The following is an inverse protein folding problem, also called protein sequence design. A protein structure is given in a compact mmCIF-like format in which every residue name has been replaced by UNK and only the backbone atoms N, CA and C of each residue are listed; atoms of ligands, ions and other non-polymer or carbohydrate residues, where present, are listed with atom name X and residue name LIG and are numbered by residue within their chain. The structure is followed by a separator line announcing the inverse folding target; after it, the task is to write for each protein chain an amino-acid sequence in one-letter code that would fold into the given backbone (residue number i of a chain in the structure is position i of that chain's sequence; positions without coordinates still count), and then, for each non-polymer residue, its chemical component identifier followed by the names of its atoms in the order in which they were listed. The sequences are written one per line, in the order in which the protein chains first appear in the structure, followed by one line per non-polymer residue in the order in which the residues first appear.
data_IF_996960096012
#
_entry.id   IF_996960096012
#
_cell.length_a   1.000
_cell.length_b   1.000
_cell.length_c   1.000
_cell.angle_alpha   90.00
_cell.angle_beta   90.00
_cell.angle_gamma   90.00
#
_symmetry.space_group_name_H-M   'P 1'
#
loop_
_entity.id
_entity.type
_entity.pdbx_description
1 polymer ?
#
# COMPACT_ATOMS: atom_id res chain seq x y z
N UNK A 1 -7.14 -26.32 10.09
CA UNK A 1 -8.17 -26.33 9.23
C UNK A 1 -8.16 -25.11 7.98
N UNK A 2 -8.45 -25.94 7.17
CA UNK A 2 -8.35 -25.09 5.47
C UNK A 2 -9.01 -23.85 5.17
N UNK A 3 -10.12 -23.33 6.13
CA UNK A 3 -10.97 -22.11 6.09
C UNK A 3 -9.90 -20.72 6.05
N UNK A 4 -9.21 -20.56 7.48
CA UNK A 4 -8.09 -19.52 7.11
C UNK A 4 -7.33 -19.42 5.53
N UNK A 5 -7.02 -20.11 5.34
CA UNK A 5 -5.96 -20.23 3.98
C UNK A 5 -7.20 -19.63 2.51
N UNK A 6 -8.26 -20.71 2.97
CA UNK A 6 -9.57 -19.75 1.65
C UNK A 6 -9.79 -18.65 1.82
N UNK A 7 -10.03 -17.88 2.74
CA UNK A 7 -10.08 -16.51 3.50
C UNK A 7 -9.99 -15.95 3.16
N UNK A 8 -7.73 -16.07 2.91
CA UNK A 8 -7.26 -14.77 2.72
C UNK A 8 -6.51 -15.16 1.25
N UNK A 9 -8.00 -16.06 -0.18
CA UNK A 9 -7.08 -16.29 -1.11
C UNK A 9 -7.47 -14.74 -2.13
N UNK A 10 -6.83 -14.56 -2.67
CA UNK A 10 -7.14 -13.07 -3.74
C UNK A 10 -8.29 -13.05 -4.23
N UNK A 11 -8.55 -14.60 -5.31
CA UNK A 11 -9.65 -15.07 -5.72
C UNK A 11 -10.50 -15.79 -4.73
N UNK A 12 -11.49 -15.11 -5.15
CA UNK A 12 -12.73 -16.73 -4.00
C UNK A 12 -14.25 -17.38 -4.89
N UNK A 13 -13.78 -17.94 -5.13
CA UNK A 13 -15.29 -19.00 -6.57
C UNK A 13 -16.02 -19.31 -5.68
N UNK A 14 -17.59 -19.70 -6.24
CA UNK A 14 -18.11 -20.41 -5.23
C UNK A 14 -17.40 -21.79 -5.25
N UNK A 15 -16.57 -23.07 -5.34
CA UNK A 15 -16.04 -24.08 -4.79
C UNK A 15 -15.26 -23.44 -3.88
N UNK A 16 -15.22 -22.69 -3.55
CA UNK A 16 -13.47 -22.48 -2.44
C UNK A 16 -15.18 -21.67 -1.30
N UNK A 17 -16.18 -21.19 -1.27
CA UNK A 17 -16.80 -20.61 -0.29
C UNK A 17 -17.58 -21.93 -0.27
N UNK A 18 -18.11 -23.28 -1.08
CA UNK A 18 -18.72 -24.37 -0.88
C UNK A 18 -17.58 -25.15 0.45
N UNK A 19 -16.50 -25.19 0.12
CA UNK A 19 -15.05 -25.89 0.75
C UNK A 19 -15.13 -24.87 2.45
N UNK A 20 -15.27 -23.57 2.49
CA UNK A 20 -15.27 -22.62 3.55
C UNK A 20 -16.25 -23.31 4.24
N UNK A 21 -17.63 -23.78 4.03
CA UNK A 21 -18.82 -24.45 4.42
C UNK A 21 -18.72 -25.46 5.24
N UNK A 22 -17.81 -26.51 4.11
CA UNK A 22 -17.88 -27.62 5.06
C UNK A 22 -16.72 -27.60 5.75
N UNK A 23 -15.76 -27.44 5.41
CA UNK A 23 -14.60 -27.40 6.92
C UNK A 23 -14.84 -26.45 8.08
N UNK A 24 -16.17 -25.59 7.77
CA UNK A 24 -16.60 -24.73 9.05
C UNK A 24 -17.63 -26.33 10.02
N UNK A 25 -18.26 -26.96 8.71
CA UNK A 25 -19.39 -27.87 9.29
C UNK A 25 -18.28 -29.19 10.18
N UNK A 26 -17.17 -29.49 9.31
CA UNK A 26 -15.98 -30.87 10.14
C UNK A 26 -15.94 -30.12 11.52
N UNK A 27 -15.39 -29.00 11.33
CA UNK A 27 -14.95 -28.56 12.85
C UNK A 27 -16.39 -28.33 14.18
N UNK A 28 -17.68 -28.12 13.28
CA UNK A 28 -18.79 -28.03 13.92
C UNK A 28 -19.01 -29.93 14.71
N UNK A 29 -18.55 -30.53 13.61
CA UNK A 29 -18.53 -31.88 14.12
C UNK A 29 -17.74 -32.49 15.12
N UNK A 30 -16.53 -32.14 14.83
CA UNK A 30 -15.21 -32.43 15.95
C UNK A 30 -15.42 -31.57 16.67
N UNK A 31 -16.04 -30.49 17.33
CA UNK A 31 -15.71 -29.68 18.21
C UNK A 31 -15.78 -30.38 19.41
N UNK A 32 -17.06 -30.90 19.49
CA UNK A 32 -17.21 -31.84 21.26
C UNK A 32 -15.95 -32.74 21.59
N UNK A 33 -15.63 -33.67 20.57
CA UNK A 33 -14.19 -34.01 20.94
C UNK A 33 -13.50 -33.25 21.80
N UNK A 34 -12.88 -32.16 21.49
CA UNK A 34 -12.01 -30.92 22.23
C UNK A 34 -12.62 -30.96 23.52
N UNK A 35 -13.61 -30.06 23.61
CA UNK A 35 -14.35 -30.70 25.26
C UNK A 35 -14.04 -31.86 25.72
N UNK A 36 -14.86 -32.99 25.66
CA UNK A 36 -14.81 -34.28 25.89
C UNK A 36 -13.44 -34.48 26.56
N UNK A 37 -12.20 -34.02 25.61
CA UNK A 37 -11.09 -33.83 26.02
C UNK A 37 -10.13 -32.90 27.08
N UNK A 38 -10.92 -32.44 27.43
CA UNK A 38 -10.32 -31.17 28.17
C UNK A 38 -9.75 -30.42 27.70
N UNK A 39 -9.57 -30.27 26.77
CA UNK A 39 -8.30 -29.87 25.72
C UNK A 39 -8.74 -28.27 25.94
N UNK A 40 -9.95 -27.34 26.15
CA UNK A 40 -10.24 -26.06 25.96
C UNK A 40 -10.22 -25.33 27.39
N UNK A 41 -9.10 -25.14 28.25
CA UNK A 41 -8.98 -24.50 29.34
C UNK A 41 -8.55 -23.00 29.18
N UNK A 42 -9.06 -22.45 30.21
CA UNK A 42 -8.74 -20.94 30.46
C UNK A 42 -7.83 -21.23 31.74
N UNK A 43 -7.79 -19.95 32.22
CA UNK A 43 -5.80 -19.94 33.47
C UNK A 43 -6.31 -20.97 34.39
N UNK A 44 -7.43 -21.40 35.02
CA UNK A 44 -7.27 -22.69 36.46
C UNK A 44 -8.38 -23.36 35.61
N UNK A 45 -9.09 -23.70 35.27
CA UNK A 45 -10.42 -24.61 34.82
C UNK A 45 -10.46 -24.72 33.23
N UNK A 46 -10.79 -26.57 33.04
CA UNK A 46 -11.08 -26.38 31.62
C UNK A 46 -12.83 -25.39 31.41
N UNK A 47 -12.83 -25.01 29.95
CA UNK A 47 -14.47 -24.51 29.72
C UNK A 47 -14.71 -25.41 28.58
N UNK A 48 -16.00 -25.78 28.78
CA UNK A 48 -17.24 -26.71 28.50
C UNK A 48 -18.13 -26.06 27.79
N UNK A 49 -17.67 -25.03 26.76
CA UNK A 49 -18.59 -24.43 26.25
C UNK A 49 -17.70 -23.91 25.24
N UNK A 50 -18.71 -23.43 23.74
CA UNK A 50 -17.99 -23.02 22.67
C UNK A 50 -18.75 -21.22 22.10
N UNK A 51 -18.00 -20.56 23.48
CA UNK A 51 -19.16 -19.07 23.51
C UNK A 51 -17.85 -18.01 23.05
N UNK A 52 -17.25 -18.58 22.04
CA UNK A 52 -16.43 -17.50 21.55
C UNK A 52 -16.74 -16.72 20.40
N UNK A 53 -16.73 -15.65 20.54
CA UNK A 53 -17.68 -14.43 19.47
C UNK A 53 -17.12 -14.55 18.06
N UNK A 54 -15.37 -14.86 18.17
CA UNK A 54 -14.92 -14.57 16.80
C UNK A 54 -15.42 -16.13 16.28
N UNK A 55 -15.30 -17.37 16.88
CA UNK A 55 -15.78 -18.46 16.49
C UNK A 55 -17.18 -18.18 15.63
N UNK A 56 -18.38 -17.64 16.39
CA UNK A 56 -19.46 -17.26 15.87
C UNK A 56 -19.62 -16.92 14.72
N UNK A 57 -19.01 -15.57 14.56
CA UNK A 57 -18.63 -14.72 13.29
C UNK A 57 -18.49 -15.53 12.01
N UNK A 58 -17.63 -16.87 12.29
CA UNK A 58 -17.29 -17.77 11.38
C UNK A 58 -18.18 -18.21 10.31
N UNK A 59 -19.39 -18.17 11.04
CA UNK A 59 -20.97 -18.64 10.34
C UNK A 59 -21.35 -17.72 9.15
N UNK A 60 -20.55 -16.12 9.41
CA UNK A 60 -21.26 -15.25 8.46
C UNK A 60 -20.31 -15.53 7.23
N UNK A 61 -19.15 -15.57 7.57
CA UNK A 61 -18.58 -15.34 6.39
C UNK A 61 -18.64 -15.65 5.33
N UNK A 62 -19.45 -16.83 4.90
CA UNK A 62 -19.63 -17.57 3.29
C UNK A 62 -20.70 -16.59 3.06
N UNK A 63 -22.04 -16.18 3.84
CA UNK A 63 -22.75 -15.41 3.33
C UNK A 63 -22.48 -14.00 3.06
N UNK A 64 -21.51 -13.39 3.64
CA UNK A 64 -20.87 -12.02 3.85
C UNK A 64 -19.95 -11.62 2.31
N UNK A 65 -19.22 -13.68 2.12
CA UNK A 65 -18.55 -13.13 0.64
C UNK A 65 -19.49 -13.26 -0.61
N UNK A 66 -20.47 -14.10 -0.76
CA UNK A 66 -21.59 -13.97 -1.46
C UNK A 66 -22.42 -12.72 -1.68
N UNK A 67 -22.72 -11.71 -0.60
CA UNK A 67 -23.10 -10.45 -0.82
C UNK A 67 -22.21 -9.42 -0.15
N UNK A 68 -21.41 -9.37 0.12
CA UNK A 68 -20.44 -7.99 0.18
C UNK A 68 -19.00 -8.42 -1.00
N UNK A 69 -18.97 -9.54 -1.45
CA UNK A 69 -17.53 -9.90 -1.86
C UNK A 69 -16.85 -10.14 -1.27
N UNK A 70 -15.15 -10.83 -1.43
CA UNK A 70 -14.03 -11.38 -1.27
C UNK A 70 -13.56 -9.93 0.58
N UNK A 71 -13.06 -10.96 1.58
CA UNK A 71 -12.79 -10.66 3.01
C UNK A 71 -12.38 -9.54 2.80
N UNK A 72 -11.37 -9.72 1.88
CA UNK A 72 -9.96 -8.40 1.77
C UNK A 72 -11.04 -7.43 1.66
N UNK A 73 -11.99 -6.76 0.81
CA UNK A 73 -12.41 -5.75 0.70
C UNK A 73 -13.18 -5.16 1.97
N UNK A 74 -13.32 -5.93 2.57
CA UNK A 74 -13.90 -5.00 3.87
C UNK A 74 -13.47 -6.03 5.37
N UNK A 75 -12.22 -5.91 5.07
CA UNK A 75 -11.23 -5.86 6.21
C UNK A 75 -10.86 -4.80 6.48
N UNK A 76 -10.03 -4.43 7.96
CA UNK A 76 -9.30 -3.16 8.36
C UNK A 76 -8.11 -2.97 8.53
N UNK A 77 -7.57 -3.95 7.85
CA UNK A 77 -6.14 -4.07 7.60
C UNK A 77 -5.70 -3.05 7.30
N UNK A 78 -6.09 -2.87 6.23
CA UNK A 78 -5.50 -1.17 4.95
C UNK A 78 -5.93 -0.22 6.13
N UNK A 79 -6.75 0.33 6.57
CA UNK A 79 -7.14 1.41 7.13
C UNK A 79 -6.50 1.18 8.47
N UNK A 80 -5.73 0.44 9.06
CA UNK A 80 -5.09 -0.15 10.24
C UNK A 80 -3.38 0.22 9.70
N UNK A 81 -3.30 -0.68 8.66
CA UNK A 81 -1.75 0.45 8.02
C UNK A 81 -1.78 1.88 7.77
N UNK A 82 -2.99 2.26 7.12
CA UNK A 82 -2.92 3.59 7.12
C UNK A 82 -2.32 4.31 8.05
N UNK A 83 -3.36 4.10 9.07
CA UNK A 83 -3.53 4.56 10.13
C UNK A 83 -1.79 4.73 11.26
N UNK A 84 -1.34 3.29 11.44
CA UNK A 84 -0.24 3.23 11.64
C UNK A 84 0.64 4.35 10.78
N UNK A 85 1.10 4.12 9.50
CA UNK A 85 1.93 5.10 9.07
C UNK A 85 1.68 6.55 9.22
N UNK A 86 0.35 6.92 8.85
CA UNK A 86 0.34 8.15 8.53
C UNK A 86 -0.02 8.76 10.05
N UNK A 87 -0.67 8.11 10.90
CA UNK A 87 -0.98 9.19 11.98
C UNK A 87 -0.07 8.62 13.30
N UNK A 88 -0.14 7.18 14.09
CA UNK A 88 0.95 6.79 14.52
C UNK A 88 2.51 6.93 14.70
N UNK A 89 3.15 6.73 13.26
CA UNK A 89 4.65 6.96 13.19
C UNK A 89 4.90 8.61 13.38
N UNK A 90 3.91 9.38 12.55
CA UNK A 90 4.46 10.37 12.70
C UNK A 90 4.23 11.10 13.98
N UNK A 91 2.91 10.78 15.10
CA UNK A 91 2.90 11.13 16.31
C UNK A 91 4.12 10.69 16.96
N UNK A 92 4.73 9.52 16.89
CA UNK A 92 5.57 9.16 18.09
C UNK A 92 7.00 9.58 17.41
N UNK A 93 6.80 10.39 16.11
CA UNK A 93 8.24 10.83 15.83
C UNK A 93 7.92 12.69 16.23
N UNK A 94 6.85 13.27 16.71
CA UNK A 94 6.02 14.48 17.48
C UNK A 94 6.73 14.75 18.80
N UNK A 95 6.92 15.86 19.14
CA UNK A 95 7.03 16.10 20.51
C UNK A 95 5.84 16.15 21.73
N UNK A 96 4.48 15.18 21.19
CA UNK A 96 3.59 15.38 21.81
C UNK A 96 2.63 16.54 22.32
N UNK A 97 2.58 17.65 22.12
CA UNK A 97 2.51 19.11 21.86
C UNK A 97 2.20 19.67 20.78
N UNK A 98 0.68 20.28 20.87
CA UNK A 98 0.04 20.30 19.31
C UNK A 98 0.39 19.61 18.56
N UNK A 99 0.55 18.70 18.19
CA UNK A 99 0.97 17.29 17.41
C UNK A 99 0.23 17.46 15.42
N UNK A 100 -0.88 17.58 15.55
CA UNK A 100 -1.91 17.90 14.40
C UNK A 100 -0.71 18.10 13.44
N UNK A 101 -0.64 20.06 13.51
CA UNK A 101 0.60 20.45 12.80
C UNK A 101 1.76 19.74 12.39
N UNK A 102 2.18 18.90 13.21
CA UNK A 102 3.31 18.26 13.43
C UNK A 102 3.52 17.22 12.57
N UNK A 103 1.96 16.49 12.30
CA UNK A 103 1.72 15.12 11.42
C UNK A 103 1.65 15.60 10.18
N UNK A 104 0.97 16.66 10.02
CA UNK A 104 0.80 17.37 8.77
C UNK A 104 2.17 17.77 7.86
N UNK A 105 3.29 18.46 8.87
CA UNK A 105 4.44 18.86 8.04
C UNK A 105 5.11 17.61 8.03
N UNK A 106 5.19 16.91 8.50
CA UNK A 106 6.05 15.62 8.28
C UNK A 106 5.42 14.85 7.20
N UNK A 107 4.23 15.08 6.82
CA UNK A 107 3.97 13.81 5.85
C UNK A 107 4.13 15.19 4.48
N UNK A 108 3.68 16.45 4.77
CA UNK A 108 3.70 16.93 3.51
C UNK A 108 5.87 16.62 3.32
N UNK A 109 6.40 16.98 4.00
CA UNK A 109 8.24 16.87 4.04
C UNK A 109 8.17 15.20 3.07
N UNK A 110 7.57 14.49 3.85
CA UNK A 110 7.71 13.00 2.90
C UNK A 110 7.19 13.12 1.75
N UNK A 111 6.15 13.07 1.82
CA UNK A 111 5.16 13.16 0.29
C UNK A 111 6.51 14.05 -0.92
N UNK A 112 6.54 15.63 -0.45
CA UNK A 112 7.97 15.99 -1.11
C UNK A 112 9.16 15.51 -1.60
N UNK A 113 9.81 14.75 -0.55
CA UNK A 113 10.97 13.78 -0.63
C UNK A 113 10.58 12.53 -1.62
N UNK A 114 9.70 12.19 -2.02
CA UNK A 114 9.41 10.95 -2.36
C UNK A 114 9.00 11.25 -3.69
N UNK A 115 8.21 12.29 -3.81
CA UNK A 115 8.49 12.85 -5.57
C UNK A 115 9.63 13.03 -5.82
N UNK A 116 10.16 14.11 -5.31
CA UNK A 116 11.58 14.37 -5.94
C UNK A 116 12.52 13.27 -6.19
N UNK A 117 12.88 12.05 -5.23
CA UNK A 117 13.07 10.87 -5.62
C UNK A 117 12.91 9.90 -6.89
N UNK A 118 11.19 10.13 -6.99
CA UNK A 118 10.54 9.13 -8.35
C UNK A 118 11.29 9.95 -9.22
N UNK A 119 10.74 11.79 -9.39
CA UNK A 119 10.92 12.48 -10.52
C UNK A 119 12.78 12.41 -10.84
N UNK A 120 13.93 12.05 -9.99
CA UNK A 120 15.12 12.12 -9.40
C UNK A 120 15.24 10.87 -10.84
N UNK A 121 14.85 9.69 -10.24
CA UNK A 121 14.84 8.72 -10.75
C UNK A 121 14.63 8.16 -11.96
N UNK A 122 13.41 8.69 -12.84
CA UNK A 122 13.11 9.24 -13.96
C UNK A 122 13.99 9.79 -14.98
N UNK A 123 14.45 11.08 -14.71
CA UNK A 123 15.19 11.68 -15.27
C UNK A 123 16.38 11.31 -15.39
N UNK A 124 17.15 10.66 -14.55
CA UNK A 124 18.61 9.84 -14.63
C UNK A 124 18.12 8.94 -15.92
N UNK A 125 17.33 8.16 -15.50
CA UNK A 125 17.27 6.43 -16.55
C UNK A 125 17.18 7.43 -17.86
N UNK A 126 16.42 8.26 -18.05
CA UNK A 126 16.10 9.09 -19.40
C UNK A 126 17.25 9.45 -20.16
N UNK A 127 18.24 9.95 -19.49
CA UNK A 127 19.69 10.59 -19.55
C UNK A 127 20.39 9.73 -19.90
N UNK A 128 20.52 8.34 -19.22
CA UNK A 128 21.36 7.69 -19.90
C UNK A 128 21.08 6.25 -21.19
N UNK A 129 19.62 7.00 -21.40
CA UNK A 129 18.92 6.14 -22.35
C UNK A 129 19.48 7.15 -24.06
N UNK A 130 19.59 8.14 -23.50
CA UNK A 130 20.34 9.32 -24.94
C UNK A 130 21.58 9.25 -25.41
N UNK A 131 22.71 9.16 -23.56
CA UNK A 131 24.02 9.30 -24.02
C UNK A 131 24.51 8.08 -24.80
N UNK A 132 24.01 7.02 -24.67
CA UNK A 132 24.19 5.53 -25.95
C UNK A 132 24.42 5.64 -27.89
N UNK A 133 23.73 7.23 -28.12
CA UNK A 133 23.70 7.22 -29.50
C UNK A 133 24.24 9.08 -29.82
N UNK A 134 25.74 9.11 -29.07
CA UNK A 134 26.59 9.94 -29.99
C UNK A 134 27.76 9.36 -29.83
N UNK A 135 28.53 8.09 -30.58
CA UNK A 135 29.94 8.44 -30.69
C UNK A 135 30.16 7.83 -32.30
N UNK A 136 30.88 8.86 -33.33
CA UNK A 136 31.73 8.43 -33.95
C UNK A 136 31.57 9.75 -35.24
N UNK A 137 33.04 10.28 -34.85
CA UNK A 137 33.30 11.05 -36.61
C UNK A 137 34.21 12.41 -36.29
N UNK A 138 35.61 12.19 -35.78
CA UNK A 138 36.46 13.91 -36.03
C UNK A 138 36.33 14.45 -36.85
N UNK A 139 37.32 15.53 -36.19
CA UNK A 139 38.09 16.54 -37.18
C UNK A 139 37.48 17.76 -38.44
N UNK A 140 38.09 19.05 -38.08
CA UNK A 140 39.27 19.85 -37.96
C UNK A 140 38.84 21.28 -37.46
N UNK A 141 40.00 22.31 -37.34
CA UNK A 141 40.42 23.47 -37.22
C UNK A 141 39.64 24.42 -38.68
N UNK A 142 39.09 25.76 -37.75
CA UNK A 142 39.58 27.16 -38.01
C UNK A 142 39.48 28.15 -37.29
N UNK A 143 40.37 29.22 -36.78
CA UNK A 143 40.01 30.41 -36.30
C UNK A 143 39.87 31.17 -36.97
N UNK A 144 38.54 32.17 -36.54
CA UNK A 144 38.77 33.66 -37.42
C UNK A 144 38.28 34.96 -36.03
N UNK A 145 39.03 35.23 -35.77
CA UNK A 145 38.45 36.72 -34.62
C UNK A 145 37.88 37.74 -35.15
N UNK A 146 36.33 37.94 -34.35
CA UNK A 146 35.68 39.38 -34.96
C UNK A 146 35.42 39.78 -34.29
N UNK A 147 35.96 41.06 -33.54
CA UNK A 147 34.93 41.84 -32.59
C UNK A 147 33.89 42.36 -32.39
N UNK A 148 33.07 42.41 -31.11
CA UNK A 148 32.13 43.70 -31.16
C UNK A 148 30.99 43.33 -31.05
N UNK A 149 29.89 43.00 -30.19
CA UNK A 149 28.96 44.30 -29.49
C UNK A 149 27.79 43.96 -28.71
N UNK A 150 27.76 44.70 -27.05
CA UNK A 150 26.92 44.01 -26.50
C UNK A 150 25.06 44.05 -26.81
N UNK A 151 24.58 42.90 -26.06
CA UNK A 151 22.98 43.35 -25.76
C UNK A 151 22.43 42.03 -24.83
N UNK A 152 21.90 42.93 -23.98
CA UNK A 152 21.47 42.37 -22.65
C UNK A 152 19.94 41.28 -23.01
N UNK A 153 19.37 40.52 -21.92
CA UNK A 153 18.68 39.74 -21.59
C UNK A 153 17.40 39.13 -22.14
N UNK A 154 17.23 37.93 -22.62
CA UNK A 154 15.76 37.91 -21.62
C UNK A 154 15.60 36.38 -21.38
N UNK A 155 15.40 35.97 -19.95
CA UNK A 155 14.98 33.73 -19.54
C UNK A 155 13.62 34.53 -19.61
N UNK A 156 13.04 33.54 -20.58
CA UNK A 156 11.43 33.45 -20.46
C UNK A 156 10.76 32.35 -21.11
N UNK A 157 10.81 31.24 -20.85
CA UNK A 157 10.18 30.10 -20.90
C UNK A 157 10.46 28.53 -20.24
N UNK A 158 10.22 28.38 -18.98
CA UNK A 158 10.06 27.15 -18.13
C UNK A 158 9.26 26.91 -17.44
N UNK A 159 7.70 27.55 -17.79
CA UNK A 159 6.59 27.55 -16.76
C UNK A 159 5.41 27.22 -17.81
N UNK A 160 5.95 26.11 -18.75
CA UNK A 160 4.63 26.12 -19.61
C UNK A 160 4.06 24.69 -19.52
N UNK A 161 5.41 23.74 -19.46
CA UNK A 161 5.07 22.37 -18.86
C UNK A 161 5.03 21.20 -17.89
N UNK A 162 3.84 22.02 -16.69
CA UNK A 162 3.40 21.37 -15.54
C UNK A 162 1.54 21.88 -15.70
N UNK A 163 1.52 22.68 -16.63
CA UNK A 163 -0.04 23.13 -16.68
C UNK A 163 -1.58 21.64 -17.35
N UNK A 164 -0.53 21.28 -18.13
CA UNK A 164 -1.29 19.90 -18.88
C UNK A 164 -1.68 18.62 -18.10
N UNK A 165 -1.50 18.17 -17.15
CA UNK A 165 -1.64 16.91 -15.83
C UNK A 165 -2.82 17.05 -15.33
N UNK A 166 -3.33 18.36 -15.15
CA UNK A 166 -4.12 18.65 -14.07
C UNK A 166 -5.61 18.71 -14.49
N UNK A 167 -6.00 18.61 -15.60
CA UNK A 167 -7.15 18.49 -16.60
C UNK A 167 -8.01 17.62 -17.58
N UNK A 168 -7.68 16.27 -16.82
CA UNK A 168 -8.68 15.17 -17.58
C UNK A 168 -9.36 14.42 -15.80
N UNK A 169 -10.78 14.91 -15.88
CA UNK A 169 -11.42 13.64 -15.72
C UNK A 169 -12.16 12.97 -15.88
#
# INVERSE_FOLDING_TARGET
MEFRYIVQSPLIDDHMVNRLSECLAEFHQKKQIILDCGARRGKNKAIDNWHIPKLELMQNVAPSIKQMGAPMQWNADRTECSHITFVKEPFRSSNHCNFDPQICRALDRAEKCYLFHITTSICSSATSATDNTSDDGDMDDMIEEGSGSDAEDKDENMTGLFADLNNTC
#
